data_IF_959104775241
#
_entry.id   IF_959104775241
#
_cell.length_a   1.000
_cell.length_b   1.000
_cell.length_c   1.000
_cell.angle_alpha   90.00
_cell.angle_beta   90.00
_cell.angle_gamma   90.00
#
_symmetry.space_group_name_H-M   'P 1'
#
loop_
_entity.id
_entity.type
_entity.pdbx_description
1 polymer ?
#
# COMPACT_ATOMS: atom_id res chain seq x y z
N UNK A 1 -23.99 -27.03 1.44
CA UNK A 1 -23.64 -25.83 1.02
C UNK A 1 -22.59 -25.47 -0.54
N UNK A 2 -23.40 -25.16 -1.32
CA UNK A 2 -21.95 -24.59 -2.24
C UNK A 2 -21.73 -23.16 -2.23
N UNK A 3 -20.68 -23.30 -2.59
CA UNK A 3 -19.96 -21.52 -2.29
C UNK A 3 -19.00 -21.18 -3.55
N UNK A 4 -19.42 -20.44 -4.33
CA UNK A 4 -18.20 -19.63 -5.60
C UNK A 4 -17.42 -19.08 -4.62
N UNK A 5 -15.89 -19.45 -4.67
CA UNK A 5 -14.97 -18.53 -4.39
C UNK A 5 -13.87 -18.65 -5.84
N UNK A 6 -13.78 -17.09 -5.98
CA UNK A 6 -13.14 -16.63 -7.07
C UNK A 6 -11.81 -15.87 -6.83
N UNK A 7 -10.41 -16.15 -7.36
CA UNK A 7 -8.88 -15.91 -6.33
C UNK A 7 -8.88 -14.83 -8.23
N UNK A 8 -8.25 -13.99 -7.41
CA UNK A 8 -7.64 -12.25 -7.94
C UNK A 8 -6.77 -12.08 -7.99
N UNK A 9 -5.67 -11.58 -8.79
CA UNK A 9 -4.57 -10.95 -8.75
C UNK A 9 -4.47 -9.41 -9.03
N UNK A 10 -4.75 -8.90 -7.49
CA UNK A 10 -4.89 -7.38 -7.41
C UNK A 10 -3.53 -6.65 -8.09
N UNK A 11 -3.69 -5.61 -8.72
CA UNK A 11 -2.50 -4.66 -8.84
C UNK A 11 -2.04 -5.52 -10.54
N UNK A 12 -2.10 -6.45 -10.73
CA UNK A 12 -1.81 -7.35 -12.31
C UNK A 12 -2.51 -7.01 -13.33
N UNK A 13 -1.87 -7.64 -14.21
CA UNK A 13 -2.59 -7.19 -15.73
C UNK A 13 -2.04 -8.75 -16.21
N UNK A 14 -1.67 -9.91 -15.49
CA UNK A 14 -1.16 -11.07 -15.43
C UNK A 14 -1.21 -12.11 -14.49
N UNK A 15 -1.49 -13.18 -14.82
CA UNK A 15 -1.36 -14.14 -13.12
C UNK A 15 -0.54 -13.92 -12.84
N UNK A 16 -0.29 -14.63 -11.98
CA UNK A 16 0.88 -14.85 -10.55
C UNK A 16 2.03 -13.34 -10.42
N UNK A 17 0.92 -12.14 -10.73
CA UNK A 17 1.77 -11.15 -10.24
C UNK A 17 0.66 -10.34 -9.29
N UNK A 18 0.72 -9.07 -8.75
CA UNK A 18 0.56 -8.25 -7.98
C UNK A 18 0.16 -8.90 -6.60
N UNK A 19 -0.67 -8.35 -6.04
CA UNK A 19 -1.19 -9.11 -4.92
C UNK A 19 -2.99 -10.33 -4.66
N UNK A 20 -2.65 -11.50 -4.43
CA UNK A 20 -2.98 -12.55 -4.66
C UNK A 20 -4.72 -12.42 -3.91
N UNK A 21 -5.78 -12.65 -3.72
CA UNK A 21 -7.02 -12.34 -2.68
C UNK A 21 -8.17 -13.25 -2.99
N UNK A 22 -8.84 -13.95 -2.31
CA UNK A 22 -9.81 -14.98 -2.40
C UNK A 22 -11.17 -14.00 -2.16
N UNK A 23 -11.95 -14.19 -3.21
CA UNK A 23 -13.37 -13.59 -2.83
C UNK A 23 -14.47 -14.28 -3.11
N UNK A 24 -15.46 -14.14 -1.93
CA UNK A 24 -16.49 -14.90 -2.12
C UNK A 24 -18.03 -13.94 -1.56
N UNK A 25 -18.50 -13.93 -2.89
CA UNK A 25 -20.26 -12.70 -2.83
C UNK A 25 -21.08 -13.97 -2.62
N UNK A 26 -22.07 -13.36 -1.85
CA UNK A 26 -23.07 -14.35 -1.22
C UNK A 26 -24.17 -13.72 -1.40
N UNK A 27 -25.49 -14.00 -1.47
CA UNK A 27 -27.02 -13.39 -1.00
C UNK A 27 -27.13 -12.63 0.13
N UNK A 28 -26.64 -13.90 0.99
CA UNK A 28 -26.73 -13.29 2.83
C UNK A 28 -25.15 -13.41 3.48
N UNK A 29 -25.14 -12.63 4.59
CA UNK A 29 -23.65 -13.27 4.96
C UNK A 29 -23.27 -14.34 5.30
N UNK A 30 -22.33 -14.79 5.47
CA UNK A 30 -21.71 -16.05 6.25
C UNK A 30 -21.55 -15.89 7.77
N UNK A 31 -21.54 -16.64 8.59
CA UNK A 31 -21.38 -17.03 9.76
C UNK A 31 -19.52 -16.20 10.25
N UNK A 32 -18.93 -15.85 11.34
CA UNK A 32 -17.87 -15.55 11.20
C UNK A 32 -16.77 -16.27 11.75
N UNK A 33 -17.03 -17.61 11.81
CA UNK A 33 -16.44 -18.62 11.73
C UNK A 33 -16.38 -19.26 10.56
N UNK A 34 -16.86 -19.16 9.92
CA UNK A 34 -17.25 -19.97 8.71
C UNK A 34 -16.26 -19.29 7.65
N UNK A 35 -16.73 -17.95 7.61
CA UNK A 35 -15.64 -16.77 6.81
C UNK A 35 -13.87 -17.04 7.34
N UNK A 36 -13.88 -17.61 8.66
CA UNK A 36 -12.45 -17.75 9.53
C UNK A 36 -11.83 -18.95 8.86
N UNK A 37 -12.61 -19.98 8.80
CA UNK A 37 -12.24 -21.22 8.13
C UNK A 37 -11.84 -21.47 6.68
N UNK A 38 -12.71 -20.65 6.22
CA UNK A 38 -12.19 -20.63 4.64
C UNK A 38 -11.42 -19.65 4.30
N UNK A 39 -11.28 -18.48 4.97
CA UNK A 39 -9.88 -17.75 5.11
C UNK A 39 -8.34 -18.77 5.48
N UNK A 40 -8.91 -19.59 6.33
CA UNK A 40 -7.56 -20.86 6.76
C UNK A 40 -7.09 -21.22 5.82
N UNK A 41 -8.23 -22.23 4.75
CA UNK A 41 -8.45 -23.58 4.16
C UNK A 41 -7.85 -22.51 2.44
N UNK A 42 -8.19 -21.20 2.41
CA UNK A 42 -7.83 -20.42 1.31
C UNK A 42 -5.97 -20.06 1.44
N UNK A 43 -5.74 -20.10 2.60
CA UNK A 43 -4.06 -19.52 2.68
C UNK A 43 -3.62 -18.43 1.69
N UNK A 44 -4.52 -17.71 1.17
CA UNK A 44 -4.04 -16.39 1.17
C UNK A 44 -3.49 -15.17 1.38
N UNK A 45 -3.31 -14.11 1.39
CA UNK A 45 -2.98 -12.85 2.21
C UNK A 45 -4.39 -12.44 2.52
N UNK A 46 -5.14 -12.18 2.54
CA UNK A 46 -6.74 -12.15 2.59
C UNK A 46 -7.85 -12.59 1.88
N UNK A 47 -8.88 -13.19 2.42
CA UNK A 47 -9.88 -13.65 1.53
C UNK A 47 -11.14 -12.87 1.99
N UNK A 48 -11.52 -12.06 1.00
CA UNK A 48 -12.90 -10.93 0.99
C UNK A 48 -14.01 -11.89 0.92
N UNK A 49 -15.34 -11.15 1.89
CA UNK A 49 -16.21 -12.13 1.95
C UNK A 49 -17.50 -10.63 1.69
N UNK A 50 -18.85 -10.60 0.94
CA UNK A 50 -19.63 -9.74 0.33
C UNK A 50 -20.83 -10.39 0.26
N UNK A 51 -21.40 -9.87 1.24
CA UNK A 51 -22.54 -10.19 1.18
C UNK A 51 -23.68 -9.35 0.37
N UNK A 52 -24.47 -9.66 -0.52
CA UNK A 52 -25.09 -8.86 -1.35
C UNK A 52 -26.39 -7.65 -0.86
N UNK A 53 -27.54 -8.65 -0.16
CA UNK A 53 -28.47 -7.89 1.06
C UNK A 53 -28.30 -6.77 1.88
N UNK A 54 -26.80 -6.95 2.17
CA UNK A 54 -26.23 -5.85 2.87
C UNK A 54 -25.53 -4.72 3.02
N UNK A 55 -24.77 -5.08 1.72
CA UNK A 55 -23.74 -4.75 0.93
C UNK A 55 -22.37 -4.62 2.09
N UNK A 56 -22.41 -5.68 3.05
CA UNK A 56 -21.51 -5.37 3.84
C UNK A 56 -20.41 -6.63 3.34
N UNK A 57 -18.92 -5.72 3.21
CA UNK A 57 -17.95 -6.32 2.72
C UNK A 57 -16.88 -6.53 3.90
N UNK A 58 -15.97 -7.47 3.94
CA UNK A 58 -15.82 -8.14 5.23
C UNK A 58 -14.01 -9.02 5.12
N UNK A 59 -13.11 -9.02 5.29
CA UNK A 59 -11.80 -9.54 5.13
C UNK A 59 -11.00 -10.23 6.18
N UNK A 60 -10.87 -11.48 5.89
CA UNK A 60 -10.16 -12.20 6.76
C UNK A 60 -8.77 -12.85 6.31
N UNK A 61 -7.71 -12.76 7.32
CA UNK A 61 -6.21 -13.13 6.97
C UNK A 61 -7.04 -15.01 7.23
N UNK A 62 -5.52 -15.39 7.42
CA UNK A 62 -5.48 -17.14 7.75
C UNK A 62 -6.30 -16.93 9.22
N UNK A 63 -5.64 -16.30 10.06
CA UNK A 63 -5.66 -16.45 11.86
C UNK A 63 -6.73 -15.59 11.80
N UNK A 64 -6.94 -14.17 11.56
CA UNK A 64 -7.98 -12.98 11.87
C UNK A 64 -8.75 -12.29 11.03
N UNK A 65 -10.09 -11.83 11.63
CA UNK A 65 -10.53 -10.51 10.66
C UNK A 65 -9.68 -8.91 10.74
N UNK A 66 -9.71 -8.58 9.65
CA UNK A 66 -8.98 -7.39 9.57
C UNK A 66 -9.97 -6.23 9.42
N UNK A 67 -9.68 -4.95 9.41
CA UNK A 67 -10.69 -3.79 9.35
C UNK A 67 -10.69 -3.46 8.01
N UNK A 68 -9.95 -3.64 7.24
CA UNK A 68 -9.63 -2.75 5.90
C UNK A 68 -9.08 -3.58 4.89
N UNK A 69 -8.98 -3.78 4.04
CA UNK A 69 -8.19 -4.74 2.91
C UNK A 69 -8.26 -3.96 1.72
N UNK A 70 -7.54 -2.82 1.19
CA UNK A 70 -7.70 -2.61 -0.22
C UNK A 70 -7.55 -2.99 -1.58
N UNK A 71 -6.57 -3.89 -1.86
CA UNK A 71 -6.50 -5.24 -2.54
C UNK A 71 -7.82 -5.72 -2.69
N UNK A 72 -7.87 -6.69 -1.79
CA UNK A 72 -9.24 -7.73 -1.11
C UNK A 72 -10.70 -6.74 -1.86
N UNK A 73 -10.42 -5.31 -1.40
CA UNK A 73 -11.94 -4.39 -2.09
C UNK A 73 -11.96 -4.27 -3.80
N UNK A 74 -10.46 -4.01 -4.22
CA UNK A 74 -10.22 -3.97 -5.83
C UNK A 74 -10.62 -5.00 -6.11
N UNK A 75 -10.62 -6.44 -6.14
CA UNK A 75 -10.33 -7.90 -6.46
C UNK A 75 -12.55 -8.17 -5.68
N UNK A 76 -12.91 -7.62 -5.11
CA UNK A 76 -14.34 -7.41 -5.35
C UNK A 76 -14.84 -6.58 -6.21
N UNK A 77 -14.06 -5.72 -6.31
CA UNK A 77 -14.72 -4.50 -7.44
C UNK A 77 -14.66 -5.57 -8.91
N UNK A 78 -13.14 -6.22 -9.22
CA UNK A 78 -13.05 -6.88 -9.81
C UNK A 78 -13.84 -8.19 -10.73
N UNK A 79 -14.62 -8.64 -9.77
CA UNK A 79 -14.84 -9.63 -9.96
C UNK A 79 -16.56 -9.13 -9.86
N UNK A 80 -17.28 -8.37 -9.26
CA UNK A 80 -18.36 -7.34 -9.71
C UNK A 80 -18.70 -7.04 -11.21
N UNK A 81 -17.28 -6.39 -11.77
CA UNK A 81 -17.12 -6.16 -12.89
C UNK A 81 -17.25 -7.05 -14.17
N UNK A 82 -17.08 -8.10 -13.88
CA UNK A 82 -16.77 -9.70 -14.68
C UNK A 82 -18.19 -9.98 -14.56
N UNK A 83 -18.57 -10.01 -13.47
CA UNK A 83 -20.46 -10.93 -13.35
C UNK A 83 -21.19 -9.94 -13.43
N UNK A 84 -20.83 -8.69 -14.65
CA UNK A 84 -22.31 -8.00 -14.66
C UNK A 84 -22.82 -6.86 -14.03
N UNK A 85 -21.91 -6.89 -12.44
CA UNK A 85 -22.97 -6.19 -11.39
C UNK A 85 -22.04 -4.90 -11.38
N UNK A 86 -21.40 -4.49 -11.54
CA UNK A 86 -20.58 -3.14 -12.06
C UNK A 86 -19.88 -2.68 -12.97
N UNK A 87 -20.84 -1.88 -13.78
CA UNK A 87 -20.41 -1.38 -14.88
C UNK A 87 -19.31 0.10 -15.34
N UNK A 88 -19.28 0.33 -16.64
CA UNK A 88 -18.37 1.61 -16.82
C UNK A 88 -18.93 2.88 -16.13
N UNK A 89 -18.22 3.25 -15.21
CA UNK A 89 -18.42 4.51 -14.81
C UNK A 89 -19.68 4.30 -13.51
N UNK A 90 -19.70 3.36 -13.06
CA UNK A 90 -20.47 3.10 -11.72
C UNK A 90 -19.45 2.59 -10.71
N UNK A 91 -20.12 3.14 -9.30
CA UNK A 91 -19.01 2.50 -8.03
C UNK A 91 -20.33 1.74 -7.80
N UNK A 92 -19.55 1.13 -5.91
CA UNK A 92 -20.47 0.83 -5.40
C UNK A 92 -19.81 0.67 -3.75
N UNK A 93 -20.55 1.31 -3.11
CA UNK A 93 -20.09 1.22 -1.86
C UNK A 93 -20.51 -0.01 -0.97
N UNK A 94 -19.55 -0.19 0.42
CA UNK A 94 -19.38 -1.26 0.99
C UNK A 94 -19.82 -1.34 2.55
N UNK A 95 -20.10 -1.66 3.32
CA UNK A 95 -20.67 -1.68 4.87
C UNK A 95 -19.18 -2.42 5.25
N UNK A 96 -18.35 -1.92 6.10
CA UNK A 96 -17.06 -2.43 6.52
C UNK A 96 -16.66 -1.77 8.07
N UNK A 97 -16.23 -2.54 8.59
CA UNK A 97 -15.82 -2.43 10.26
C UNK A 97 -14.42 -0.70 9.89
N UNK A 98 -14.25 -0.45 8.52
CA UNK A 98 -13.37 0.58 8.75
C UNK A 98 -14.60 2.19 8.51
N UNK A 99 -15.50 1.69 8.01
CA UNK A 99 -16.48 2.83 7.48
C UNK A 99 -16.96 2.41 5.98
N UNK A 100 -17.44 3.23 5.95
CA UNK A 100 -18.11 2.93 4.12
C UNK A 100 -16.77 3.10 3.55
N UNK A 101 -16.53 1.93 2.01
CA UNK A 101 -15.58 1.60 1.31
C UNK A 101 -16.14 2.46 -0.05
N UNK A 102 -15.29 2.83 -1.10
CA UNK A 102 -16.64 2.90 -2.69
C UNK A 102 -15.22 2.05 -3.65
N UNK A 103 -15.38 1.42 -4.28
CA UNK A 103 -14.68 0.89 -5.57
C UNK A 103 -15.58 2.02 -7.09
N UNK A 104 -15.24 2.25 -7.79
CA UNK A 104 -15.45 2.99 -8.85
C UNK A 104 -14.44 2.33 -10.31
N UNK A 105 -15.88 2.43 -11.54
CA UNK A 105 -14.75 1.95 -12.41
C UNK A 105 -14.66 2.80 -13.85
N UNK A 106 -13.03 3.26 -13.85
CA UNK A 106 -12.46 3.94 -14.75
C UNK A 106 -11.86 3.65 -16.09
N UNK A 107 -12.80 3.20 -17.21
CA UNK A 107 -12.59 2.53 -18.25
C UNK A 107 -12.01 0.87 -17.78
N UNK A 108 -10.64 0.87 -18.05
CA UNK A 108 -9.74 -0.31 -17.68
C UNK A 108 -9.40 -0.35 -15.81
N UNK A 109 -9.48 0.75 -15.69
CA UNK A 109 -9.05 0.90 -14.40
C UNK A 109 -10.38 0.60 -13.37
N UNK A 110 -9.89 -0.10 -12.09
CA UNK A 110 -10.66 0.16 -10.15
C UNK A 110 -10.17 1.11 -9.44
N UNK A 111 -11.14 2.11 -9.27
CA UNK A 111 -10.60 2.92 -8.27
C UNK A 111 -11.08 3.02 -6.98
N UNK A 112 -10.28 2.72 -5.98
CA UNK A 112 -10.33 3.33 -4.92
C UNK A 112 -10.55 4.96 -3.81
N UNK A 113 -11.67 4.75 -3.35
CA UNK A 113 -11.80 6.44 -2.59
C UNK A 113 -11.02 5.77 -0.57
N UNK A 114 -9.87 6.54 -0.86
CA UNK A 114 -9.51 6.51 0.88
C UNK A 114 -9.10 8.03 0.92
N UNK A 115 -9.15 8.10 2.85
CA UNK A 115 -9.23 8.99 3.38
C UNK A 115 -7.96 9.67 3.65
N UNK A 116 -7.73 10.66 3.05
CA UNK A 116 -5.85 11.31 3.15
C UNK A 116 -5.33 11.29 4.36
N UNK A 117 -4.24 10.42 5.25
CA UNK A 117 -3.74 10.06 6.31
C UNK A 117 -2.44 10.54 6.54
N UNK A 118 -2.03 12.41 6.74
CA UNK A 118 -0.67 12.54 6.80
C UNK A 118 -0.24 11.69 8.10
N UNK A 119 1.29 11.85 7.62
CA UNK A 119 2.34 10.99 8.02
C UNK A 119 3.20 12.40 8.78
N UNK A 120 3.40 11.82 10.15
CA UNK A 120 4.39 13.06 11.02
C UNK A 120 5.26 12.92 10.79
N UNK A 121 6.62 13.55 10.65
CA UNK A 121 7.88 13.49 10.70
C UNK A 121 8.61 12.76 12.10
N UNK A 122 9.57 12.37 12.02
CA UNK A 122 10.09 12.39 13.13
C UNK A 122 11.23 11.70 12.95
N UNK A 123 12.43 11.31 14.19
CA UNK A 123 13.67 11.08 14.09
C UNK A 123 13.63 9.68 13.85
N UNK A 124 14.68 9.36 12.94
CA UNK A 124 14.76 7.95 12.51
C UNK A 124 15.24 6.63 13.85
N UNK A 125 14.49 5.55 14.26
CA UNK A 125 14.62 4.68 14.99
C UNK A 125 15.91 3.88 14.50
N UNK A 126 16.81 4.17 15.06
CA UNK A 126 18.27 3.02 14.64
C UNK A 126 17.83 1.73 14.70
N UNK A 127 17.19 1.10 15.53
CA UNK A 127 17.05 -0.25 15.73
C UNK A 127 16.04 -0.91 14.27
N UNK A 128 14.99 -0.18 13.72
CA UNK A 128 14.25 -0.09 12.65
C UNK A 128 15.32 -0.20 11.64
N UNK A 129 16.08 0.66 11.26
CA UNK A 129 17.06 1.19 9.57
C UNK A 129 17.99 -0.01 10.14
N UNK A 130 18.57 -0.38 11.74
CA UNK A 130 19.82 -1.75 10.82
C UNK A 130 18.50 -2.97 11.00
N UNK A 131 17.49 -3.28 11.20
CA UNK A 131 16.67 -4.37 10.78
C UNK A 131 16.27 -4.21 9.79
N UNK A 132 16.02 -3.18 8.65
CA UNK A 132 16.21 -2.88 7.63
C UNK A 132 17.37 -3.09 6.71
N UNK A 133 18.75 -3.00 7.47
CA UNK A 133 20.00 -2.61 6.93
C UNK A 133 20.01 -1.60 5.95
N UNK A 134 19.22 -0.56 6.28
CA UNK A 134 19.61 0.85 5.85
C UNK A 134 20.16 1.47 6.57
N UNK A 135 21.44 2.26 6.18
CA UNK A 135 22.21 3.60 6.47
C UNK A 135 21.59 4.45 6.69
N UNK A 136 21.60 4.99 7.82
CA UNK A 136 20.91 6.49 8.29
C UNK A 136 21.45 7.49 7.35
N UNK A 137 22.74 7.10 6.64
CA UNK A 137 23.11 8.18 5.15
C UNK A 137 22.01 8.08 4.36
N UNK A 138 21.43 7.65 3.43
CA UNK A 138 20.52 6.85 2.97
C UNK A 138 19.01 7.40 3.32
N UNK A 139 18.59 7.85 3.89
CA UNK A 139 17.23 7.66 4.51
C UNK A 139 17.09 9.67 4.36
N UNK A 140 16.46 9.66 3.12
CA UNK A 140 15.97 11.26 2.75
C UNK A 140 14.83 11.48 3.74
N UNK A 141 13.72 10.84 3.93
CA UNK A 141 12.78 11.15 5.10
C UNK A 141 12.42 9.88 5.83
N UNK A 142 11.93 9.85 7.03
CA UNK A 142 11.56 9.56 8.14
C UNK A 142 10.09 10.09 8.91
N UNK A 143 9.26 8.68 8.81
CA UNK A 143 7.71 9.64 9.23
C UNK A 143 6.86 8.44 10.13
N UNK A 144 6.03 9.10 10.75
CA UNK A 144 5.09 7.55 11.05
C UNK A 144 3.84 8.05 11.25
N UNK A 145 2.89 7.21 10.94
CA UNK A 145 1.29 7.63 10.54
C UNK A 145 0.86 6.02 12.26
N UNK A 146 0.63 6.75 12.83
CA UNK A 146 0.23 5.37 13.85
C UNK A 146 1.34 4.53 14.13
N UNK A 147 0.61 3.80 14.14
CA UNK A 147 1.87 2.40 14.28
C UNK A 147 2.82 1.87 13.45
N UNK A 148 2.28 2.45 12.43
CA UNK A 148 3.40 2.22 11.06
C UNK A 148 4.80 3.41 10.63
N UNK A 149 5.77 3.14 10.10
CA UNK A 149 6.68 3.84 9.98
C UNK A 149 6.70 3.79 8.41
N UNK A 150 7.22 4.52 7.91
CA UNK A 150 7.86 5.31 6.10
C UNK A 150 9.25 5.58 6.89
N UNK A 151 9.72 4.98 5.76
CA UNK A 151 11.33 5.71 5.32
C UNK A 151 11.36 5.78 3.60
N UNK A 152 11.71 7.02 3.80
CA UNK A 152 12.26 6.94 2.34
C UNK A 152 13.88 7.16 1.63
N UNK A 153 14.08 6.81 1.28
CA UNK A 153 15.42 6.26 0.72
C UNK A 153 15.63 6.93 -0.48
N UNK A 154 17.33 7.39 -1.12
CA UNK A 154 17.39 8.17 -2.38
C UNK A 154 17.85 7.17 -3.60
N UNK A 155 17.57 5.33 -3.12
CA UNK A 155 18.14 4.66 -4.27
C UNK A 155 17.04 3.69 -4.89
N UNK A 156 16.30 3.87 -5.79
CA UNK A 156 15.78 2.77 -5.90
C UNK A 156 15.92 1.10 -5.53
N UNK A 157 17.12 1.15 -6.44
CA UNK A 157 17.80 -0.67 -6.26
C UNK A 157 18.09 -0.79 -4.88
N UNK A 158 17.86 0.12 -3.58
CA UNK A 158 18.28 -0.76 -2.36
C UNK A 158 16.87 -1.07 -2.16
N UNK A 159 15.72 -0.44 -2.14
CA UNK A 159 14.61 -0.83 -2.24
C UNK A 159 14.46 -2.52 -2.32
N UNK A 160 14.67 -2.67 -3.84
CA UNK A 160 14.30 -3.59 -4.35
C UNK A 160 15.24 -5.00 -3.72
N UNK A 161 16.51 -4.46 -3.44
CA UNK A 161 17.82 -5.13 -3.01
C UNK A 161 17.55 -5.64 -1.14
N UNK A 162 16.32 -5.28 -0.98
CA UNK A 162 16.31 -5.32 0.53
C UNK A 162 15.37 -6.35 1.07
N UNK A 163 16.84 -7.20 2.17
CA UNK A 163 16.47 -8.32 2.82
C UNK A 163 16.53 -7.93 4.02
N UNK A 164 15.11 -7.59 4.84
CA UNK A 164 15.22 -7.02 6.12
C UNK A 164 15.70 -8.45 6.84
N UNK A 165 15.96 -8.31 8.21
CA UNK A 165 15.95 -9.16 9.07
C UNK A 165 14.73 -9.17 9.94
N UNK A 166 14.00 -10.21 9.67
CA UNK A 166 12.50 -10.38 9.93
C UNK A 166 12.44 -10.93 11.35
N UNK A 167 13.40 -11.36 12.02
CA UNK A 167 13.82 -11.82 13.41
C UNK A 167 13.74 -10.51 14.60
N UNK A 168 14.65 -9.33 13.76
CA UNK A 168 14.99 -8.29 14.65
C UNK A 168 13.63 -7.42 14.62
N UNK A 169 12.68 -7.48 13.29
CA UNK A 169 11.77 -6.50 13.00
C UNK A 169 10.51 -7.09 13.85
N UNK A 170 10.29 -8.74 13.93
CA UNK A 170 9.76 -8.91 15.20
C UNK A 170 9.77 -8.71 16.15
N UNK A 171 10.63 -8.35 17.14
CA UNK A 171 10.85 -7.46 18.38
C UNK A 171 11.04 -6.11 18.36
N UNK A 172 10.65 -5.27 17.12
CA UNK A 172 10.53 -3.34 17.59
C UNK A 172 8.90 -3.63 17.43
N UNK A 173 8.32 -2.07 18.32
CA UNK A 173 7.10 -1.96 18.37
C UNK A 173 6.28 -1.30 17.17
N UNK A 174 5.56 -1.53 16.71
CA UNK A 174 4.57 -1.29 15.74
C UNK A 174 4.52 -2.37 14.97
N UNK A 175 3.46 -1.83 13.59
CA UNK A 175 2.91 -2.95 12.70
C UNK A 175 2.99 -2.88 11.38
N UNK A 176 3.99 -2.37 10.77
CA UNK A 176 4.46 -2.86 9.60
C UNK A 176 5.47 -0.86 9.04
N UNK A 177 6.26 -1.06 7.92
CA UNK A 177 7.25 -0.02 7.86
C UNK A 177 6.86 -0.51 6.13
N UNK A 178 7.07 0.87 5.58
CA UNK A 178 6.73 0.59 4.24
C UNK A 178 8.40 1.65 3.96
N UNK A 179 9.01 0.79 3.11
CA UNK A 179 10.51 1.90 2.41
C UNK A 179 10.45 2.30 1.21
N UNK A 180 10.29 3.03 0.73
CA UNK A 180 10.41 3.85 -0.50
C UNK A 180 11.23 4.42 -1.42
N UNK A 181 11.17 4.75 -2.41
CA UNK A 181 12.42 4.89 -3.36
C UNK A 181 11.42 5.93 -4.53
N UNK A 182 12.25 7.09 -5.30
CA UNK A 182 11.79 7.64 -6.42
C UNK A 182 12.51 6.39 -7.88
N UNK A 183 11.14 6.49 -8.66
CA UNK A 183 11.38 5.18 -9.04
C UNK A 183 12.27 5.49 -10.32
N UNK A 184 13.12 4.49 -11.12
CA UNK A 184 13.88 4.63 -11.93
C UNK A 184 13.50 4.21 -13.35
N UNK A 185 12.22 4.01 -13.41
CA UNK A 185 11.06 3.98 -14.33
C UNK A 185 10.49 5.28 -14.65
N UNK A 186 10.50 5.82 -15.76
CA UNK A 186 9.90 6.83 -15.84
C UNK A 186 8.33 7.47 -15.75
N UNK A 187 7.73 5.61 -16.12
CA UNK A 187 6.56 5.28 -16.74
C UNK A 187 5.59 5.90 -14.94
N UNK A 188 6.64 5.18 -14.09
CA UNK A 188 6.27 5.49 -12.38
C UNK A 188 6.77 6.28 -12.01
N UNK A 189 6.41 7.12 -10.56
CA UNK A 189 6.43 8.27 -9.90
C UNK A 189 7.76 7.42 -8.58
N UNK A 190 7.07 6.57 -8.15
CA UNK A 190 7.99 5.58 -6.70
C UNK A 190 7.76 4.38 -6.75
N UNK A 191 8.82 3.76 -6.15
CA UNK A 191 8.61 2.26 -5.93
C UNK A 191 8.87 2.17 -4.19
N UNK A 192 7.63 1.09 -3.87
CA UNK A 192 7.85 0.53 -2.12
C UNK A 192 7.78 -0.47 -1.96
N UNK A 193 8.36 -1.16 -1.04
CA UNK A 193 7.88 -2.58 -0.08
C UNK A 193 7.47 -2.00 1.40
N UNK A 194 6.81 -3.09 1.54
CA UNK A 194 6.08 -3.17 2.62
C UNK A 194 6.86 -4.42 3.77
N UNK A 195 6.67 -4.03 4.96
CA UNK A 195 7.17 -5.29 5.53
C UNK A 195 5.94 -4.93 7.23
N UNK A 196 5.37 -6.26 7.24
CA UNK A 196 5.08 -6.53 8.49
C UNK A 196 5.64 -7.46 9.43
N UNK A 197 5.93 -7.06 10.99
CA UNK A 197 6.54 -8.00 11.40
C UNK A 197 6.17 -8.98 12.18
N UNK A 198 4.56 -8.74 12.33
CA UNK A 198 3.64 -8.93 13.34
C UNK A 198 2.73 -10.09 12.31
N UNK A 199 3.24 -10.71 11.43
CA UNK A 199 2.31 -12.06 10.27
C UNK A 199 3.02 -13.23 11.10
N UNK A 200 3.29 -13.69 12.17
CA UNK A 200 2.94 -14.85 13.02
C UNK A 200 2.17 -14.36 14.35
N UNK A 201 0.67 -14.35 14.35
CA UNK A 201 -0.09 -14.52 15.70
C UNK A 201 0.55 -16.03 16.54
N UNK A 202 0.75 -16.00 17.13
CA UNK A 202 1.72 -16.84 18.47
C UNK A 202 1.08 -18.42 18.53
N UNK A 203 1.62 -19.18 17.99
CA UNK A 203 0.88 -20.46 18.28
C UNK A 203 0.21 -21.05 17.34
N UNK A 204 0.57 -22.05 16.68
CA UNK A 204 0.63 -23.03 15.93
C UNK A 204 1.64 -23.62 14.86
N UNK A 205 2.68 -24.68 15.13
CA UNK A 205 3.22 -25.23 14.23
C UNK A 205 3.08 -25.70 12.68
N UNK A 206 2.88 -25.10 11.58
CA UNK A 206 2.56 -26.33 10.38
C UNK A 206 1.74 -25.28 8.84
N UNK A 207 1.61 -23.89 9.62
CA UNK A 207 0.86 -22.99 8.26
C UNK A 207 2.07 -21.79 7.86
N UNK A 208 1.73 -22.38 6.66
CA UNK A 208 2.59 -21.48 5.31
C UNK A 208 2.57 -19.97 5.34
N UNK A 209 3.65 -19.33 5.80
CA UNK A 209 3.61 -18.41 5.14
C UNK A 209 2.86 -17.47 4.29
N UNK A 210 1.70 -17.00 4.50
CA UNK A 210 1.24 -15.89 3.57
C UNK A 210 2.31 -14.77 2.72
N UNK A 211 2.20 -14.79 1.93
CA UNK A 211 3.11 -13.96 0.59
C UNK A 211 3.69 -12.28 1.65
N UNK A 212 4.41 -12.20 2.18
CA UNK A 212 5.28 -11.20 2.35
C UNK A 212 5.38 -10.15 0.77
N UNK A 213 4.42 -9.28 0.80
CA UNK A 213 4.98 -9.24 -0.88
C UNK A 213 6.60 -9.29 -1.29
N UNK A 214 6.69 -10.56 -2.26
CA UNK A 214 7.81 -10.54 -2.89
C UNK A 214 8.43 -9.56 -3.69
N UNK A 215 7.65 -8.46 -4.15
CA UNK A 215 8.14 -7.31 -5.30
C UNK A 215 7.85 -6.06 -4.68
N UNK A 216 8.80 -5.18 -5.01
CA UNK A 216 8.02 -3.72 -5.18
C UNK A 216 6.67 -3.21 -5.32
N UNK A 217 5.73 -3.02 -4.93
CA UNK A 217 4.66 -2.02 -5.30
C UNK A 217 5.13 -0.80 -6.48
N UNK A 218 4.69 -0.74 -7.64
CA UNK A 218 5.06 0.33 -8.04
C UNK A 218 4.01 1.25 -8.32
N UNK A 219 4.15 2.41 -8.35
CA UNK A 219 3.04 3.73 -7.96
C UNK A 219 3.08 4.52 -9.02
N UNK A 220 1.80 4.77 -9.41
CA UNK A 220 1.51 6.20 -10.13
C UNK A 220 0.76 7.00 -10.22
N UNK A 221 1.02 8.27 -9.55
CA UNK A 221 -0.41 9.17 -9.21
C UNK A 221 -1.08 9.59 -10.08
N UNK A 222 -1.80 9.45 -10.33
CA UNK A 222 -3.18 10.10 -11.35
C UNK A 222 -3.51 10.94 -10.57
N UNK A 223 -3.01 12.29 -11.21
CA UNK A 223 -3.79 13.73 -10.37
C UNK A 223 -5.57 13.37 -11.54
N UNK A 224 -6.45 13.31 -11.14
CA UNK A 224 -7.33 13.99 -11.42
C UNK A 224 -7.22 14.79 -12.09
N UNK A 225 -6.74 15.33 -13.42
CA UNK A 225 -6.90 16.89 -14.15
C UNK A 225 -8.08 17.47 -14.67
N UNK A 226 -8.89 17.71 -14.32
CA UNK A 226 -10.01 18.63 -15.36
C UNK A 226 -9.65 18.66 -16.83
N UNK A 227 -9.90 18.16 -17.63
CA UNK A 227 -9.82 17.83 -19.20
C UNK A 227 -9.56 19.60 -19.32
N UNK A 228 -8.40 20.30 -20.35
CA UNK A 228 -8.29 21.32 -21.43
C UNK A 228 -6.99 20.59 -21.85
N UNK A 229 -7.13 21.45 -23.19
CA UNK A 229 -6.74 21.02 -24.68
C UNK A 229 -4.93 21.31 -24.46
N UNK A 230 -3.95 21.00 -26.01
CA UNK A 230 -3.02 21.11 -25.54
C UNK A 230 -2.44 22.12 -26.43
N UNK A 231 -1.49 22.46 -25.85
CA UNK A 231 -0.59 23.61 -26.08
C UNK A 231 0.94 23.40 -25.57
N UNK A 232 1.79 22.62 -26.71
CA UNK A 232 3.16 22.60 -27.33
C UNK A 232 4.15 23.54 -26.69
N UNK A 233 5.70 23.27 -26.00
CA UNK A 233 6.81 23.62 -26.55
C UNK A 233 8.01 22.31 -26.43
N UNK A 234 8.75 22.44 -26.79
CA UNK A 234 10.03 21.24 -27.21
C UNK A 234 10.80 21.57 -26.20
N UNK A 235 11.83 19.93 -25.85
CA UNK A 235 12.57 20.42 -24.49
C UNK A 235 14.11 20.91 -24.79
N UNK A 236 14.94 20.74 -23.66
CA UNK A 236 16.28 21.88 -23.96
C UNK A 236 16.99 20.55 -23.15
N UNK A 237 18.31 20.19 -24.12
CA UNK A 237 19.34 19.37 -23.23
C UNK A 237 20.59 19.71 -22.31
N UNK A 238 20.42 19.20 -21.16
CA UNK A 238 22.07 19.47 -21.15
C UNK A 238 22.26 18.19 -20.17
N UNK A 239 23.04 17.53 -20.85
CA UNK A 239 24.74 17.83 -20.47
C UNK A 239 24.97 16.39 -19.79
N UNK A 240 25.73 15.33 -19.72
CA UNK A 240 26.49 14.72 -19.32
C UNK A 240 27.82 15.18 -18.72
N UNK A 241 28.30 14.34 -17.52
CA UNK A 241 30.10 14.70 -17.05
C UNK A 241 29.96 13.80 -15.76
N UNK A 242 30.99 12.79 -16.12
CA UNK A 242 31.47 11.66 -14.99
C UNK A 242 32.47 12.38 -14.20
N UNK A 243 32.09 11.74 -12.82
CA UNK A 243 33.32 11.77 -12.25
C UNK A 243 33.10 10.45 -11.08
N UNK A 244 34.04 9.94 -11.20
CA UNK A 244 34.49 8.47 -10.68
C UNK A 244 34.33 8.59 -8.72
N UNK A 245 33.98 7.74 -8.89
CA UNK A 245 34.13 6.60 -7.49
C UNK A 245 35.39 7.27 -6.50
N UNK A 246 34.72 7.55 -5.31
CA UNK A 246 36.49 7.50 -4.40
C UNK A 246 35.93 7.48 -3.23
N UNK A 247 36.05 5.84 -2.79
CA UNK A 247 35.77 5.71 -1.33
C UNK A 247 36.11 6.35 -0.19
N UNK A 248 35.44 6.91 0.62
CA UNK A 248 36.12 7.94 2.12
C UNK A 248 35.20 8.03 2.84
N UNK A 249 35.61 8.06 3.93
CA UNK A 249 35.65 7.33 5.21
C UNK A 249 34.11 8.48 6.11
N UNK A 250 33.82 7.97 7.53
CA UNK A 250 32.95 8.51 8.06
C UNK A 250 33.57 9.70 8.83
N UNK A 251 33.33 11.01 8.77
CA UNK A 251 33.06 12.29 9.76
C UNK A 251 32.28 12.96 10.16
N UNK A 252 31.42 13.01 11.43
CA UNK A 252 30.66 13.50 12.02
C UNK A 252 30.94 15.08 11.97
N UNK A 253 29.66 15.66 11.32
CA UNK A 253 29.78 17.33 11.66
C UNK A 253 28.26 17.83 11.68
N UNK A 254 27.69 18.04 12.43
CA UNK A 254 26.54 18.96 12.66
C UNK A 254 26.59 20.34 12.92
N UNK A 255 25.50 20.65 12.29
CA UNK A 255 25.35 22.56 11.46
C UNK A 255 24.26 22.79 11.25
N UNK A 256 23.93 23.85 11.37
CA UNK A 256 22.62 24.88 11.70
C UNK A 256 22.03 24.60 10.65
N UNK A 257 20.58 24.01 11.04
CA UNK A 257 19.16 24.33 9.91
C UNK A 257 19.04 24.90 8.60
N UNK A 258 18.97 23.65 7.51
CA UNK A 258 19.39 24.31 5.98
C UNK A 258 17.73 24.67 5.87
N UNK A 259 17.43 25.59 4.83
CA UNK A 259 15.79 25.86 3.95
C UNK A 259 15.58 24.82 3.03
N UNK A 260 16.54 23.70 2.98
CA UNK A 260 16.67 22.56 2.20
C UNK A 260 15.57 21.31 2.73
N UNK A 261 15.92 21.23 3.70
CA UNK A 261 15.33 20.07 4.79
C UNK A 261 13.75 20.41 5.22
N UNK A 262 13.51 22.16 4.73
CA UNK A 262 11.96 22.46 5.12
C UNK A 262 11.13 21.62 3.89
N UNK A 263 11.87 21.82 2.72
CA UNK A 263 11.25 21.60 0.69
C UNK A 263 11.79 20.01 1.24
N UNK A 264 12.48 19.59 1.89
CA UNK A 264 12.72 18.45 1.87
C UNK A 264 11.51 17.59 2.54
N UNK A 265 11.48 18.19 3.75
CA UNK A 265 10.47 17.79 4.82
C UNK A 265 8.63 17.84 4.73
N UNK A 266 8.45 18.80 2.97
CA UNK A 266 7.40 18.85 2.30
C UNK A 266 6.97 18.14 1.06
N UNK A 267 7.97 17.50 0.56
CA UNK A 267 8.41 16.72 -0.47
C UNK A 267 8.19 15.44 0.07
N UNK A 268 8.75 14.87 1.34
CA UNK A 268 8.64 14.00 2.02
C UNK A 268 6.87 13.51 2.69
N UNK A 269 6.47 14.49 2.89
CA UNK A 269 5.30 14.52 3.25
C UNK A 269 4.23 14.41 2.33
N UNK A 270 4.47 14.80 1.10
CA UNK A 270 3.96 14.10 -0.20
C UNK A 270 4.07 13.10 -1.01
N UNK A 271 5.28 12.68 -0.96
CA UNK A 271 5.76 11.38 -1.60
C UNK A 271 5.21 10.24 -0.39
N UNK A 272 5.38 10.45 1.02
CA UNK A 272 4.88 9.65 2.18
C UNK A 272 3.30 9.41 2.40
N UNK A 273 2.69 10.41 2.16
CA UNK A 273 1.41 10.31 2.03
C UNK A 273 0.88 9.49 0.96
N UNK A 274 1.13 9.40 -0.20
CA UNK A 274 1.48 8.63 -1.53
C UNK A 274 1.61 7.31 -1.48
N UNK A 275 2.87 6.77 -1.03
CA UNK A 275 2.96 5.66 -0.82
C UNK A 275 2.25 4.83 0.56
N UNK A 276 1.76 5.85 1.74
CA UNK A 276 1.18 5.12 2.34
C UNK A 276 -0.38 4.76 1.67
N UNK A 277 -0.72 5.53 1.28
CA UNK A 277 -2.07 5.53 0.61
C UNK A 277 -2.25 4.07 -0.20
N UNK A 278 -1.00 4.19 -0.89
CA UNK A 278 -0.80 3.05 -2.09
C UNK A 278 -0.57 1.78 -1.30
N UNK A 279 0.11 1.68 0.01
CA UNK A 279 0.83 0.13 0.43
C UNK A 279 0.27 0.06 1.26
N UNK A 280 -0.55 0.94 1.83
CA UNK A 280 -1.53 0.32 3.02
C UNK A 280 -3.02 0.32 3.04
N UNK A 281 -3.86 0.84 2.63
CA UNK A 281 -5.06 1.11 1.98
C UNK A 281 -5.62 1.27 3.02
N UNK A 282 -5.40 1.89 4.67
CA UNK A 282 -5.66 1.84 5.95
C UNK A 282 -6.42 3.38 6.74
N UNK A 283 -6.98 2.66 7.86
CA UNK A 283 -7.23 3.81 8.37
C UNK A 283 -6.72 3.38 9.94
N UNK A 284 -6.79 4.50 10.60
CA UNK A 284 -6.60 4.42 12.50
C UNK A 284 -8.59 5.27 12.67
N UNK A 285 -8.78 4.88 14.19
CA UNK A 285 -10.00 5.24 14.80
C UNK A 285 -9.81 6.83 14.91
N UNK A 286 -11.19 7.78 14.67
CA UNK A 286 -11.36 8.83 14.70
C UNK A 286 -12.69 9.17 14.17
N UNK A 287 -13.59 9.41 15.09
CA UNK A 287 -14.93 9.80 15.15
C UNK A 287 -15.43 10.69 14.01
N UNK A 288 -16.83 11.37 14.15
CA UNK A 288 -17.24 12.28 12.69
C UNK A 288 -17.39 13.66 12.92
N UNK A 289 -16.81 14.11 11.96
CA UNK A 289 -16.58 15.80 12.12
C UNK A 289 -16.41 15.63 10.27
N UNK A 290 -17.42 16.46 10.02
CA UNK A 290 -17.70 16.98 8.32
C UNK A 290 -16.07 18.03 8.39
N UNK A 291 -15.88 17.67 7.01
CA UNK A 291 -14.66 18.64 6.41
C UNK A 291 -14.31 18.38 5.01
N UNK A 292 -14.01 19.43 3.97
CA UNK A 292 -14.00 18.56 2.51
C UNK A 292 -13.46 17.30 2.08
N UNK A 293 -13.83 16.79 0.83
CA UNK A 293 -13.07 16.10 0.08
C UNK A 293 -11.74 16.40 -0.74
N UNK A 294 -10.90 16.04 -0.35
CA UNK A 294 -9.03 15.70 -1.10
C UNK A 294 -8.97 14.39 -0.65
N UNK A 295 -9.36 13.39 -1.52
CA UNK A 295 -8.92 11.93 -1.38
C UNK A 295 -7.57 11.71 -2.06
N UNK A 296 -6.90 10.64 -1.80
CA UNK A 296 -5.64 9.98 -2.60
C UNK A 296 -6.66 8.75 -3.00
N UNK A 297 -6.55 9.36 -4.52
CA UNK A 297 -7.41 7.65 -5.32
C UNK A 297 -6.05 6.80 -5.74
N UNK A 298 -6.22 5.61 -4.88
CA UNK A 298 -5.68 4.25 -5.59
C UNK A 298 -6.45 3.66 -6.59
N UNK A 299 -5.49 3.49 -7.96
CA UNK A 299 -6.15 2.60 -8.72
C UNK A 299 -5.21 1.50 -9.48
N UNK A 300 -6.17 0.56 -9.52
CA UNK A 300 -5.81 -0.76 -10.13
C UNK A 300 -6.00 -0.89 -11.07
N UNK A 301 -5.82 -1.61 -12.37
CA UNK A 301 -6.42 -2.08 -13.61
C UNK A 301 -6.96 -2.92 -13.63
N UNK A 302 -8.06 -3.49 -13.78
CA UNK A 302 -8.90 -4.60 -13.67
C UNK A 302 -8.50 -5.41 -14.89
#
# INVERSE_FOLDING_TARGET
MNLTVYQVDAFSRTPFGGNPAAVCITDQGLTPALMQAIAAEMAVSETAFLALDTGRLRWFTPEVEVELCGHGTLSVGAVLREQGMLGEGEGKTFETLSGPLSVSVQGEWLALDFPEQPATPCEPDSALLAALCIERSRVQCYAMNGPKVMVVVDEPALVEALAPDHVALRRLPGRGVVVSAPSADPAFDFISRYFSPSGRVRGRPGHRLGPLHPGPLLGRATRAHPADGPSGLPPQRRAASGAKAQRAACHTGSGPCDPQRRAASAECSKLGERACATAFGLRGPGGPGSASHRGDTVTARA
#
